data_IF_943902760766
#
_entry.id   IF_943902760766
#
_cell.length_a   1.000
_cell.length_b   1.000
_cell.length_c   1.000
_cell.angle_alpha   90.00
_cell.angle_beta   90.00
_cell.angle_gamma   90.00
#
_symmetry.space_group_name_H-M   'P 1'
#
loop_
_entity.id
_entity.type
_entity.pdbx_description
1 polymer ?
#
# COMPACT_ATOMS: atom_id res chain seq x y z
N UNK A 1 -3.16 -41.69 -53.89
CA UNK A 1 -2.52 -41.02 -53.84
C UNK A 1 -2.24 -39.70 -53.50
N UNK A 2 -2.12 -39.12 -52.49
CA UNK A 2 -2.08 -37.75 -52.07
C UNK A 2 -1.88 -37.11 -51.08
N UNK A 3 -0.71 -37.07 -49.87
CA UNK A 3 -0.61 -36.00 -49.22
C UNK A 3 0.63 -35.56 -49.28
N UNK A 4 0.78 -34.17 -50.03
CA UNK A 4 1.86 -32.72 -50.06
C UNK A 4 1.40 -32.24 -49.53
N UNK A 5 0.95 -31.39 -47.72
CA UNK A 5 0.20 -30.62 -47.85
C UNK A 5 1.35 -29.25 -47.35
N UNK A 6 2.47 -29.11 -48.03
CA UNK A 6 3.39 -28.11 -48.28
C UNK A 6 4.30 -28.33 -49.31
N UNK A 7 4.54 -28.60 -50.30
CA UNK A 7 5.79 -28.35 -51.01
C UNK A 7 7.19 -28.46 -50.62
N UNK A 8 7.23 -27.46 -49.63
CA UNK A 8 8.25 -27.13 -48.46
C UNK A 8 8.31 -27.10 -47.06
N UNK A 9 9.37 -27.67 -46.90
CA UNK A 9 9.28 -27.57 -45.13
C UNK A 9 9.69 -25.76 -44.58
N UNK A 10 9.47 -24.96 -44.05
CA UNK A 10 9.22 -23.74 -43.32
C UNK A 10 10.95 -24.00 -42.97
N UNK A 11 11.59 -23.03 -42.99
CA UNK A 11 13.13 -22.96 -42.23
C UNK A 11 13.02 -21.93 -40.96
N UNK A 12 13.31 -22.44 -40.23
CA UNK A 12 13.00 -22.30 -38.31
C UNK A 12 11.65 -22.17 -38.00
N UNK A 13 11.03 -22.70 -38.50
CA UNK A 13 9.55 -23.08 -37.69
C UNK A 13 9.56 -24.53 -37.07
N UNK A 14 8.79 -25.09 -36.48
CA UNK A 14 8.49 -26.54 -35.66
C UNK A 14 7.55 -26.81 -36.63
N UNK A 15 7.55 -28.04 -37.39
CA UNK A 15 6.35 -28.33 -38.15
C UNK A 15 5.51 -29.61 -37.45
N UNK A 16 4.53 -30.11 -36.89
CA UNK A 16 4.10 -31.42 -37.01
C UNK A 16 2.96 -31.58 -38.21
N UNK A 17 3.06 -33.32 -38.17
CA UNK A 17 2.52 -33.60 -39.18
C UNK A 17 1.52 -34.46 -39.01
N UNK A 18 0.58 -34.52 -39.70
CA UNK A 18 -1.06 -34.68 -39.33
C UNK A 18 -1.71 -36.10 -40.21
N UNK A 19 -2.49 -36.83 -39.71
CA UNK A 19 -3.07 -37.78 -40.79
C UNK A 19 -4.29 -37.25 -41.21
N UNK A 20 -4.73 -36.46 -41.17
CA UNK A 20 -6.05 -35.97 -42.00
C UNK A 20 -5.93 -34.60 -41.71
N UNK A 21 -6.45 -33.31 -42.95
CA UNK A 21 -6.70 -32.32 -43.09
C UNK A 21 -7.64 -31.87 -41.29
N UNK A 22 -8.65 -32.74 -41.31
CA UNK A 22 -9.21 -33.23 -40.15
C UNK A 22 -8.66 -32.95 -38.39
N UNK A 23 -7.88 -33.96 -38.93
CA UNK A 23 -7.45 -34.23 -37.80
C UNK A 23 -6.12 -32.59 -37.36
N UNK A 24 -5.26 -31.78 -38.37
CA UNK A 24 -4.83 -30.65 -38.49
C UNK A 24 -5.54 -29.66 -37.68
N UNK A 25 -6.80 -29.82 -37.97
CA UNK A 25 -7.97 -28.60 -37.81
C UNK A 25 -8.41 -28.71 -36.63
N UNK A 26 -8.54 -29.89 -35.69
CA UNK A 26 -8.94 -30.58 -34.52
C UNK A 26 -7.57 -29.91 -33.54
N UNK A 27 -6.37 -30.10 -34.13
CA UNK A 27 -5.03 -29.41 -33.19
C UNK A 27 -5.00 -28.25 -32.53
N UNK A 28 -5.26 -27.26 -34.20
CA UNK A 28 -4.88 -26.30 -34.18
C UNK A 28 -6.52 -25.19 -33.35
N UNK A 29 -7.31 -25.97 -33.74
CA UNK A 29 -8.34 -25.31 -32.91
C UNK A 29 -8.34 -25.70 -31.73
N UNK A 30 -8.08 -26.44 -31.38
CA UNK A 30 -8.27 -27.16 -29.88
C UNK A 30 -6.35 -26.42 -29.26
N UNK A 31 -5.22 -25.82 -29.59
CA UNK A 31 -4.91 -25.33 -28.86
C UNK A 31 -4.80 -24.25 -28.95
N UNK A 32 -5.41 -23.35 -30.17
CA UNK A 32 -6.12 -22.26 -29.98
C UNK A 32 -7.01 -21.71 -28.70
N UNK A 33 -7.97 -23.05 -28.80
CA UNK A 33 -8.65 -22.27 -27.04
C UNK A 33 -8.38 -22.44 -26.06
N UNK A 34 -7.15 -23.56 -26.06
CA UNK A 34 -6.64 -23.63 -24.62
C UNK A 34 -5.77 -22.19 -24.19
N UNK A 35 -5.21 -21.61 -25.62
CA UNK A 35 -4.37 -20.86 -25.42
C UNK A 35 -5.40 -19.79 -24.69
N UNK A 36 -6.45 -19.17 -25.74
CA UNK A 36 -7.46 -17.87 -25.05
C UNK A 36 -7.91 -18.64 -23.82
N UNK A 37 -8.16 -19.73 -23.41
CA UNK A 37 -8.67 -19.88 -21.66
C UNK A 37 -7.77 -19.45 -20.64
N UNK A 38 -6.40 -19.58 -21.44
CA UNK A 38 -5.51 -19.67 -20.07
C UNK A 38 -5.10 -17.91 -20.24
N UNK A 39 -5.22 -16.92 -21.19
CA UNK A 39 -5.32 -15.73 -21.47
C UNK A 39 -6.14 -15.12 -20.61
N UNK A 40 -7.38 -15.63 -20.54
CA UNK A 40 -8.66 -15.46 -19.76
C UNK A 40 -8.51 -15.25 -18.60
N UNK A 41 -7.68 -16.78 -18.06
CA UNK A 41 -7.68 -16.76 -16.78
C UNK A 41 -6.47 -16.02 -16.20
N UNK A 42 -5.62 -15.75 -16.82
CA UNK A 42 -4.50 -14.82 -16.46
C UNK A 42 -4.75 -13.47 -16.35
N UNK A 43 -5.58 -13.07 -17.23
CA UNK A 43 -6.22 -11.49 -16.99
C UNK A 43 -7.14 -11.69 -15.87
N UNK A 44 -7.70 -12.44 -15.77
CA UNK A 44 -8.20 -12.36 -14.54
C UNK A 44 -7.36 -12.44 -12.94
N UNK A 45 -6.74 -13.32 -12.92
CA UNK A 45 -5.72 -13.10 -12.14
C UNK A 45 -5.12 -11.62 -12.16
N UNK A 46 -4.61 -11.24 -12.86
CA UNK A 46 -4.24 -9.78 -12.92
C UNK A 46 -4.58 -8.58 -12.59
N UNK A 47 -5.86 -8.77 -12.76
CA UNK A 47 -6.94 -7.73 -12.54
C UNK A 47 -7.03 -7.68 -10.49
N UNK A 48 -7.04 -9.29 -10.03
CA UNK A 48 -7.13 -8.94 -8.42
C UNK A 48 -5.61 -8.68 -8.06
N UNK A 49 -4.41 -8.98 -9.11
CA UNK A 49 -3.30 -8.56 -8.19
C UNK A 49 -2.90 -7.18 -8.37
N UNK A 50 -3.77 -6.85 -9.56
CA UNK A 50 -3.34 -5.00 -9.97
C UNK A 50 -4.37 -4.50 -8.88
N UNK A 51 -5.83 -4.41 -8.43
CA UNK A 51 -6.71 -4.14 -7.28
C UNK A 51 -5.32 -4.22 -5.80
N UNK A 52 -4.96 -4.98 -5.54
CA UNK A 52 -4.61 -5.50 -4.35
C UNK A 52 -3.34 -4.65 -4.27
N UNK A 53 -2.40 -4.35 -4.97
CA UNK A 53 -1.36 -3.33 -5.32
C UNK A 53 -1.64 -2.10 -5.44
N UNK A 54 -3.46 -1.20 -5.75
CA UNK A 54 -3.67 -0.39 -5.63
C UNK A 54 -3.89 0.09 -4.42
N UNK A 55 -4.39 -0.91 -3.69
CA UNK A 55 -5.43 -0.68 -2.19
C UNK A 55 -4.16 -0.21 -1.26
N UNK A 56 -3.12 -1.30 -1.34
CA UNK A 56 -1.46 -0.96 -0.62
C UNK A 56 -1.21 0.65 -1.23
N UNK A 57 -1.04 0.98 -2.39
CA UNK A 57 -0.26 2.19 -2.44
C UNK A 57 -0.87 3.20 -1.78
N UNK A 58 -2.35 3.29 -1.98
CA UNK A 58 -3.16 4.41 -1.33
C UNK A 58 -3.48 4.17 0.23
N UNK A 59 -3.16 2.85 0.65
CA UNK A 59 -3.18 2.25 2.00
C UNK A 59 -0.93 3.12 2.79
N UNK A 60 -0.55 3.03 1.84
CA UNK A 60 1.16 3.71 2.25
C UNK A 60 1.05 5.46 2.45
N UNK A 61 0.13 5.47 1.26
CA UNK A 61 -0.04 7.24 1.05
C UNK A 61 -0.18 7.71 2.39
N UNK A 62 -1.59 6.99 2.98
CA UNK A 62 -2.06 7.69 3.74
C UNK A 62 -1.05 7.06 5.46
N UNK A 63 0.06 6.27 5.23
CA UNK A 63 0.58 6.07 6.02
C UNK A 63 1.57 7.36 6.60
N UNK A 64 1.72 7.81 5.45
CA UNK A 64 3.27 8.80 4.97
C UNK A 64 2.75 9.88 5.20
N UNK A 65 1.69 10.16 4.93
CA UNK A 65 0.48 11.49 5.54
C UNK A 65 0.93 11.62 6.54
N UNK A 66 0.40 10.33 7.63
CA UNK A 66 0.25 10.36 9.37
C UNK A 66 1.67 10.66 10.23
N UNK A 67 2.69 9.84 8.88
CA UNK A 67 3.85 10.26 9.70
C UNK A 67 5.04 11.54 9.14
N UNK A 68 4.67 12.20 8.51
CA UNK A 68 4.81 13.81 8.38
C UNK A 68 4.44 14.86 9.10
N UNK A 69 3.26 14.84 10.32
CA UNK A 69 2.92 15.64 10.82
C UNK A 69 3.82 15.49 12.01
N UNK A 70 5.14 15.63 11.79
CA UNK A 70 5.82 16.09 13.07
C UNK A 70 6.13 17.17 13.66
N UNK A 71 6.41 17.89 12.67
CA UNK A 71 6.17 19.57 13.79
C UNK A 71 4.63 19.82 14.12
N UNK A 72 3.53 19.42 13.71
CA UNK A 72 2.39 19.24 14.64
C UNK A 72 2.63 19.24 15.79
N UNK A 73 2.82 17.48 16.18
CA UNK A 73 3.11 17.02 17.66
C UNK A 73 4.52 17.73 18.30
N UNK A 74 5.15 18.06 17.84
CA UNK A 74 6.12 18.72 18.10
C UNK A 74 6.11 19.98 18.91
N UNK A 75 4.92 20.93 18.26
CA UNK A 75 4.32 22.06 18.71
C UNK A 75 3.72 21.67 20.09
N UNK A 76 2.64 20.55 19.73
CA UNK A 76 1.70 20.32 21.00
C UNK A 76 2.85 20.05 22.62
N UNK A 77 4.15 18.97 21.77
CA UNK A 77 5.10 18.98 23.35
C UNK A 77 5.31 20.38 24.03
N UNK A 78 5.69 21.13 22.63
CA UNK A 78 6.28 22.88 22.91
C UNK A 78 5.01 23.39 23.52
N UNK A 79 4.22 23.33 22.95
CA UNK A 79 3.35 24.11 24.07
C UNK A 79 3.01 23.56 25.72
N UNK A 80 2.55 22.16 25.83
CA UNK A 80 2.49 21.46 26.83
C UNK A 80 4.21 22.29 27.80
N UNK A 81 5.19 22.09 27.20
CA UNK A 81 6.50 22.88 28.16
C UNK A 81 6.48 24.40 28.35
N UNK A 82 5.98 25.20 27.39
CA UNK A 82 5.62 26.34 27.92
C UNK A 82 4.46 27.25 28.98
N UNK A 83 3.55 26.34 29.16
CA UNK A 83 2.37 26.28 29.78
C UNK A 83 3.09 26.07 31.08
N UNK A 84 3.56 24.47 31.22
CA UNK A 84 4.16 24.21 32.43
C UNK A 84 5.00 25.27 33.08
N UNK A 85 6.02 25.82 32.39
CA UNK A 85 6.87 26.79 32.79
C UNK A 85 6.71 28.17 33.43
N UNK A 86 5.44 28.35 32.89
CA UNK A 86 4.66 29.86 33.28
C UNK A 86 3.32 29.54 34.01
N UNK A 87 2.78 28.11 34.45
CA UNK A 87 1.68 28.20 35.26
C UNK A 87 1.40 29.02 36.16
N UNK A 88 2.52 29.62 37.01
CA UNK A 88 2.22 30.37 37.96
C UNK A 88 1.47 31.86 37.45
N UNK A 89 1.69 32.52 36.47
CA UNK A 89 1.39 33.57 35.80
C UNK A 89 0.12 33.32 34.74
N UNK A 90 0.01 32.00 34.78
CA UNK A 90 -1.53 32.00 34.16
C UNK A 90 -2.60 32.05 34.57
N UNK A 91 -3.52 33.23 34.26
CA UNK A 91 -5.05 33.09 34.85
C UNK A 91 -5.65 32.11 34.68
N UNK A 92 -6.71 31.88 36.19
CA UNK A 92 -7.59 30.60 36.01
C UNK A 92 -8.48 30.95 34.80
N UNK A 93 -9.37 30.29 33.87
CA UNK A 93 -10.85 29.88 33.12
C UNK A 93 -10.25 31.07 31.82
N UNK A 94 -9.08 31.20 31.52
CA UNK A 94 -8.18 31.59 30.03
C UNK A 94 -8.47 31.02 28.90
N UNK A 95 -8.70 31.89 28.07
CA UNK A 95 -9.29 31.37 26.75
C UNK A 95 -7.50 31.01 26.02
N UNK A 96 -6.98 31.96 26.08
CA UNK A 96 -5.12 31.73 25.79
C UNK A 96 -4.58 32.12 26.60
N UNK A 97 -3.14 31.56 26.32
CA UNK A 97 -2.19 32.14 27.05
C UNK A 97 -1.03 32.75 26.68
N UNK A 98 -0.84 33.88 26.79
CA UNK A 98 0.38 34.68 25.91
C UNK A 98 1.77 34.61 26.72
N UNK A 99 2.36 33.61 25.87
CA UNK A 99 3.61 32.93 26.99
C UNK A 99 4.67 33.38 26.14
N UNK A 100 6.30 33.57 26.35
CA UNK A 100 7.85 33.73 26.14
C UNK A 100 8.08 32.24 25.54
N UNK A 101 8.46 32.37 23.98
CA UNK A 101 9.33 31.30 23.64
C UNK A 101 9.63 31.42 23.46
N UNK A 102 10.86 30.98 24.83
CA UNK A 102 12.26 31.00 24.94
C UNK A 102 13.58 30.12 24.03
N UNK A 103 12.86 29.02 22.84
CA UNK A 103 13.39 28.39 21.85
C UNK A 103 13.98 29.16 20.71
N UNK A 104 12.80 30.33 20.31
CA UNK A 104 13.35 31.46 19.45
C UNK A 104 14.33 31.84 19.67
N UNK A 105 15.20 32.39 18.60
CA UNK A 105 16.25 33.84 18.55
C UNK A 105 16.31 34.54 17.44
N UNK A 106 15.79 36.15 17.69
CA UNK A 106 15.28 35.98 19.13
C UNK A 106 14.21 35.88 20.10
N UNK A 107 14.04 35.52 21.58
CA UNK A 107 12.96 35.00 21.61
C UNK A 107 11.17 35.86 21.37
N UNK A 108 10.56 35.24 21.20
CA UNK A 108 9.03 35.67 20.80
C UNK A 108 8.13 35.78 21.19
N UNK A 109 7.10 36.18 21.89
CA UNK A 109 5.81 35.81 22.79
C UNK A 109 4.82 34.90 21.38
N UNK A 110 4.61 33.94 22.22
CA UNK A 110 3.24 33.21 21.38
C UNK A 110 1.87 33.32 21.96
N UNK A 111 0.90 32.97 21.28
CA UNK A 111 -0.41 32.89 21.75
C UNK A 111 -0.88 30.98 21.64
N UNK A 112 -0.93 30.65 22.95
CA UNK A 112 -1.45 29.21 23.22
C UNK A 112 -2.74 29.15 23.64
N UNK A 113 -4.19 28.45 22.88
CA UNK A 113 -5.04 28.28 23.03
C UNK A 113 -5.48 27.55 24.58
N UNK A 114 -6.49 28.01 25.08
CA UNK A 114 -6.63 27.43 26.40
C UNK A 114 -8.07 26.39 26.57
N UNK A 115 -8.27 25.96 26.83
CA UNK A 115 -9.81 25.40 27.23
C UNK A 115 -10.24 26.20 29.22
N UNK A 116 -11.07 26.60 28.95
CA UNK A 116 -11.45 27.82 29.76
C UNK A 116 -12.17 26.99 31.02
N UNK A 117 -12.80 25.86 30.50
CA UNK A 117 -13.21 24.77 31.77
C UNK A 117 -12.30 24.32 32.84
N UNK A 118 -11.19 24.00 32.27
CA UNK A 118 -10.00 23.10 33.03
C UNK A 118 -9.06 24.33 33.56
N UNK A 119 -8.09 23.68 34.61
CA UNK A 119 -6.51 24.38 35.51
C UNK A 119 -5.88 24.96 34.01
N UNK A 120 -5.07 26.03 34.27
CA UNK A 120 -3.85 25.76 33.65
C UNK A 120 -2.97 24.66 33.62
N UNK A 121 -3.02 23.69 34.76
CA UNK A 121 -2.00 22.87 34.68
C UNK A 121 -2.53 21.83 34.01
N UNK A 122 -3.98 21.37 33.59
CA UNK A 122 -4.62 20.69 33.46
C UNK A 122 -4.61 20.86 31.49
N UNK A 123 -4.66 21.73 31.13
CA UNK A 123 -4.52 22.46 30.11
C UNK A 123 -2.82 21.74 29.23
N UNK A 124 -2.03 21.86 30.19
CA UNK A 124 -0.66 21.70 29.76
C UNK A 124 -0.60 20.16 29.12
N UNK A 125 -1.07 19.33 30.91
CA UNK A 125 -1.16 17.93 30.73
C UNK A 125 -1.93 17.10 29.20
N UNK A 126 -3.33 18.25 28.90
CA UNK A 126 -3.68 17.76 27.81
C UNK A 126 -3.24 17.80 26.71
N UNK A 127 -2.15 18.99 26.61
CA UNK A 127 -1.37 18.98 25.39
C UNK A 127 0.31 17.84 25.53
N UNK A 128 0.28 17.62 26.74
CA UNK A 128 1.16 16.00 26.18
C UNK A 128 0.42 15.02 26.39
N UNK A 129 -0.60 15.03 26.54
CA UNK A 129 -1.74 13.67 26.23
C UNK A 129 -1.83 13.55 24.75
N UNK A 130 -1.97 14.71 24.18
CA UNK A 130 -2.18 14.60 22.77
C UNK A 130 -0.99 14.65 21.75
N UNK A 131 0.04 15.22 22.27
CA UNK A 131 1.56 14.36 21.75
C UNK A 131 2.27 13.29 21.78
N UNK A 132 1.53 12.36 23.48
CA UNK A 132 2.16 11.03 23.56
C UNK A 132 1.02 10.31 22.71
N UNK A 133 0.01 10.69 22.23
CA UNK A 133 -0.92 9.70 21.85
C UNK A 133 -0.80 9.65 20.07
N UNK A 134 -0.18 11.25 19.64
CA UNK A 134 0.13 11.13 18.40
C UNK A 134 1.43 10.42 18.15
N UNK A 135 2.38 10.92 19.01
CA UNK A 135 3.12 10.03 18.55
C UNK A 135 3.55 8.20 18.81
N UNK A 136 2.22 7.63 19.82
CA UNK A 136 2.25 6.98 19.34
C UNK A 136 1.58 6.09 18.08
N UNK A 137 0.83 6.87 17.22
CA UNK A 137 0.42 6.98 16.04
C UNK A 137 1.07 7.35 15.05
N UNK A 138 1.94 7.91 15.04
CA UNK A 138 2.96 7.91 14.00
C UNK A 138 4.03 6.64 14.21
N UNK A 139 4.00 6.04 15.12
CA UNK A 139 5.42 4.97 15.77
C UNK A 139 4.18 4.19 15.04
N UNK A 140 3.18 3.63 14.94
CA UNK A 140 2.63 2.77 14.51
C UNK A 140 2.31 2.62 13.19
N UNK A 141 2.03 3.58 12.55
CA UNK A 141 1.86 4.44 11.30
C UNK A 141 3.19 4.04 10.45
N UNK A 142 4.32 4.04 10.86
CA UNK A 142 5.94 3.84 10.16
C UNK A 142 5.74 2.33 10.56
N UNK A 143 5.61 1.39 11.34
CA UNK A 143 5.07 -0.04 11.40
C UNK A 143 4.56 -0.63 10.11
N UNK A 144 3.55 -0.29 10.22
CA UNK A 144 2.12 -0.51 9.47
C UNK A 144 2.84 -0.08 7.92
N UNK A 145 3.18 1.14 7.87
CA UNK A 145 3.94 1.24 6.23
C UNK A 145 5.11 0.38 5.85
N UNK A 146 5.56 -0.34 6.61
CA UNK A 146 6.45 -1.08 6.47
C UNK A 146 6.20 -2.32 5.72
N UNK A 147 5.25 -3.07 6.81
CA UNK A 147 4.44 -4.10 6.47
C UNK A 147 3.66 -3.94 5.38
N UNK A 148 3.08 -3.24 4.91
CA UNK A 148 2.39 -2.40 3.59
C UNK A 148 3.33 -2.62 2.27
N UNK A 149 4.88 -1.87 2.41
CA UNK A 149 5.77 -1.81 1.64
C UNK A 149 6.24 -3.37 1.31
N UNK A 150 6.04 -4.31 2.19
CA UNK A 150 6.32 -5.57 1.99
C UNK A 150 5.93 -6.41 1.32
N UNK A 151 4.40 -6.27 1.32
CA UNK A 151 3.07 -6.76 0.93
C UNK A 151 3.18 -6.19 -0.41
N UNK A 152 3.63 -4.91 -0.30
CA UNK A 152 3.28 -4.24 -2.27
C UNK A 152 4.49 -4.97 -3.26
N UNK A 153 6.08 -5.57 -2.44
CA UNK A 153 7.00 -6.02 -3.05
C UNK A 153 6.67 -7.01 -3.50
N UNK A 154 5.87 -8.16 -2.44
CA UNK A 154 5.50 -9.53 -2.45
C UNK A 154 4.98 -9.48 -3.91
N UNK A 155 3.24 -8.68 -4.02
CA UNK A 155 2.51 -8.80 -4.69
C UNK A 155 2.92 -8.24 -6.31
N UNK A 156 4.24 -7.30 -6.48
CA UNK A 156 4.87 -7.33 -7.70
C UNK A 156 5.86 -7.95 -8.19
N UNK A 157 6.62 -8.79 -7.80
CA UNK A 157 7.07 -10.48 -7.69
C UNK A 157 5.73 -11.29 -8.25
N UNK A 158 5.12 -11.49 -7.60
CA UNK A 158 4.38 -11.83 -8.20
C UNK A 158 3.06 -11.66 -9.40
N UNK A 159 2.96 -10.53 -9.40
CA UNK A 159 2.56 -9.75 -11.07
C UNK A 159 3.92 -10.32 -11.96
N UNK A 160 4.86 -10.12 -12.07
CA UNK A 160 6.23 -10.66 -12.59
C UNK A 160 6.17 -12.24 -12.86
N UNK A 161 5.76 -12.64 -12.15
CA UNK A 161 5.99 -14.61 -12.43
C UNK A 161 4.72 -14.66 -13.14
N UNK A 162 3.80 -13.58 -12.83
CA UNK A 162 1.98 -14.37 -14.13
C UNK A 162 2.37 -13.41 -15.02
N UNK A 163 3.43 -13.02 -15.60
CA UNK A 163 3.77 -12.32 -16.71
C UNK A 163 4.81 -13.33 -17.69
N UNK A 164 5.16 -14.24 -17.06
CA UNK A 164 6.09 -15.07 -17.73
C UNK A 164 5.15 -16.47 -17.88
N UNK A 165 3.83 -16.81 -17.11
CA UNK A 165 3.17 -17.96 -17.08
C UNK A 165 2.94 -18.37 -18.38
N UNK A 166 3.52 -19.89 -18.93
CA UNK A 166 3.15 -19.93 -19.79
C UNK A 166 2.52 -21.34 -19.87
N UNK A 167 1.96 -21.93 -18.71
CA UNK A 167 1.27 -22.98 -18.62
C UNK A 167 -0.21 -22.65 -17.57
N UNK A 168 -0.72 -23.68 -17.91
CA UNK A 168 -2.09 -23.98 -16.84
C UNK A 168 -1.20 -24.28 -15.08
N UNK A 169 0.08 -25.16 -15.11
CA UNK A 169 -0.26 -25.23 -13.73
C UNK A 169 0.92 -24.21 -13.09
N UNK A 170 1.46 -23.42 -14.42
CA UNK A 170 2.45 -21.79 -13.63
C UNK A 170 0.71 -21.19 -13.15
N UNK A 171 0.00 -21.18 -13.58
CA UNK A 171 -1.27 -20.24 -13.20
C UNK A 171 -1.77 -20.77 -11.87
N UNK A 172 -1.98 -22.15 -11.49
CA UNK A 172 -2.88 -22.38 -10.63
C UNK A 172 -1.99 -22.32 -9.33
N UNK A 173 -0.54 -22.77 -9.22
CA UNK A 173 0.00 -21.85 -8.32
C UNK A 173 0.08 -20.61 -7.76
N UNK A 174 0.08 -20.00 -8.82
CA UNK A 174 0.13 -18.11 -8.35
C UNK A 174 -1.29 -17.99 -8.18
N UNK A 175 -2.79 -18.77 -8.49
CA UNK A 175 -4.08 -18.69 -8.03
C UNK A 175 -3.83 -19.26 -6.22
N UNK A 176 -2.54 -20.75 -6.33
CA UNK A 176 -2.76 -21.25 -4.94
C UNK A 176 -2.26 -19.90 -3.85
N UNK A 177 -1.70 -19.60 -4.27
CA UNK A 177 -0.58 -18.42 -3.25
C UNK A 177 -1.58 -17.11 -2.93
N UNK A 178 -2.55 -16.67 -3.78
CA UNK A 178 -3.49 -15.33 -3.51
C UNK A 178 -4.72 -16.07 -3.20
N UNK A 179 -5.29 -17.32 -2.83
CA UNK A 179 -5.94 -18.16 -2.08
C UNK A 179 -5.50 -17.76 -0.55
N UNK A 180 -4.20 -18.29 -0.53
CA UNK A 180 -3.62 -18.63 0.92
C UNK A 180 -3.53 -17.10 1.53
N UNK A 181 -3.36 -15.86 0.70
CA UNK A 181 -3.36 -14.47 1.03
C UNK A 181 -4.67 -14.29 1.23
N UNK A 182 -5.63 -15.03 0.80
CA UNK A 182 -7.24 -14.34 0.89
C UNK A 182 -7.77 -13.33 0.20
N UNK A 183 -6.62 -13.27 -0.37
CA UNK A 183 -7.35 -12.24 -2.14
C UNK A 183 -7.95 -12.76 -2.92
N UNK A 184 -8.03 -13.93 -3.08
CA UNK A 184 -9.28 -15.04 -4.18
C UNK A 184 -10.09 -15.56 -3.29
N UNK A 185 -11.43 -15.77 -3.24
CA UNK A 185 -12.39 -17.11 -2.83
C UNK A 185 -12.36 -17.63 -4.10
N UNK A 186 -12.15 -19.35 -3.05
CA UNK A 186 -12.20 -20.53 -4.21
C UNK A 186 -14.12 -20.70 -4.35
#
# INVERSE_FOLDING_TARGET
GGRILLPFRPFGLECREFPTLGAAADEFYRSRAENESIKRRTAAVERVISNAVQRLERKIEKFNLAICDEAELEKLRHFGELLTANLHALPPRAENAKVLDYYRDPPEYIVIPLDNSVSPADNAQKYYKQYRKGKVARETAVVQRETAVAELSYLRGLHCDLSNCASESDLNEIRQELVEQGLIRD
#
